data_IF_219512572009
#
_entry.id   IF_219512572009
#
_cell.length_a   1.000
_cell.length_b   1.000
_cell.length_c   1.000
_cell.angle_alpha   90.00
_cell.angle_beta   90.00
_cell.angle_gamma   90.00
#
_symmetry.space_group_name_H-M   'P 1'
#
loop_
_entity.id
_entity.type
_entity.pdbx_description
1 polymer ?
#
# COMPACT_ATOMS: atom_id res chain seq x y z
N UNK A 1 7.93 -10.44 49.11
CA UNK A 1 8.10 -9.72 48.40
C UNK A 1 6.87 -10.39 47.11
N UNK A 2 5.88 -10.38 47.47
CA UNK A 2 4.47 -10.73 46.84
C UNK A 2 4.47 -9.60 45.76
N UNK A 3 4.26 -7.91 46.12
CA UNK A 3 4.43 -6.93 45.16
C UNK A 3 5.36 -6.89 44.07
N UNK A 4 6.55 -7.28 44.35
CA UNK A 4 7.34 -7.64 43.05
C UNK A 4 6.95 -8.72 41.84
N UNK A 5 6.50 -9.42 42.42
CA UNK A 5 6.10 -11.09 41.38
C UNK A 5 4.79 -10.62 40.86
N UNK A 6 3.92 -9.55 41.35
CA UNK A 6 2.92 -8.88 41.19
C UNK A 6 2.67 -8.32 39.69
N UNK A 7 3.69 -7.31 39.81
CA UNK A 7 4.46 -5.91 38.82
C UNK A 7 4.64 -7.00 37.94
N UNK A 8 5.49 -7.97 37.75
CA UNK A 8 6.81 -8.64 37.03
C UNK A 8 5.36 -9.55 36.15
N UNK A 9 4.51 -9.94 36.49
CA UNK A 9 3.41 -10.85 36.21
C UNK A 9 2.62 -10.13 35.13
N UNK A 10 2.34 -8.70 35.74
CA UNK A 10 2.03 -7.48 34.87
C UNK A 10 2.81 -7.21 33.58
N UNK A 11 3.42 -7.21 33.91
CA UNK A 11 4.10 -6.66 32.73
C UNK A 11 4.64 -7.40 31.74
N UNK A 12 4.81 -8.84 32.14
CA UNK A 12 4.52 -9.95 30.97
C UNK A 12 3.59 -10.43 30.18
N UNK A 13 2.72 -10.14 30.88
CA UNK A 13 1.09 -10.28 30.29
C UNK A 13 0.39 -9.22 29.25
N UNK A 14 1.08 -7.89 29.57
CA UNK A 14 0.29 -6.59 29.32
C UNK A 14 1.49 -6.10 27.94
N UNK A 15 2.69 -6.88 28.26
CA UNK A 15 4.01 -6.61 27.18
C UNK A 15 3.55 -6.74 25.37
N UNK A 16 2.58 -7.38 24.99
CA UNK A 16 2.32 -7.28 23.65
C UNK A 16 1.65 -5.84 23.51
N UNK A 17 0.48 -5.76 24.34
CA UNK A 17 -0.49 -4.41 24.39
C UNK A 17 0.61 -3.15 24.59
N UNK A 18 1.57 -3.25 25.38
CA UNK A 18 2.51 -2.04 25.28
C UNK A 18 3.37 -2.05 24.02
N UNK A 19 3.61 -2.68 23.64
CA UNK A 19 4.58 -2.66 22.39
C UNK A 19 3.67 -1.97 21.49
N UNK A 20 2.25 -2.59 21.06
CA UNK A 20 2.15 -1.98 20.23
C UNK A 20 1.08 -0.26 20.38
N UNK A 21 0.86 -0.38 22.15
CA UNK A 21 0.59 1.04 22.14
C UNK A 21 1.54 1.75 22.08
N UNK A 22 3.04 1.79 22.35
CA UNK A 22 4.23 1.73 22.16
C UNK A 22 5.03 2.52 20.85
N UNK A 23 4.37 1.22 19.89
CA UNK A 23 4.46 1.32 17.80
C UNK A 23 3.39 2.92 17.64
N UNK A 24 2.32 2.58 18.25
CA UNK A 24 1.11 3.51 17.94
C UNK A 24 1.43 5.08 18.46
N UNK A 25 2.33 4.97 19.52
CA UNK A 25 2.74 6.40 20.12
C UNK A 25 4.26 7.22 19.12
N UNK A 26 4.67 6.11 18.92
CA UNK A 26 6.00 6.12 18.29
C UNK A 26 6.00 6.61 16.16
N UNK A 27 4.61 6.14 16.18
CA UNK A 27 4.44 6.41 14.73
C UNK A 27 3.79 7.64 14.37
N UNK A 28 3.20 8.59 15.84
CA UNK A 28 2.72 10.21 15.99
C UNK A 28 3.97 10.56 16.10
N UNK A 29 4.36 10.99 15.27
CA UNK A 29 5.57 12.06 14.99
C UNK A 29 6.56 12.88 15.78
N UNK A 30 6.42 12.60 17.23
CA UNK A 30 6.65 13.59 18.03
C UNK A 30 8.35 13.24 18.56
N UNK A 31 8.82 11.84 17.84
CA UNK A 31 10.34 11.95 18.27
C UNK A 31 11.10 12.34 16.48
N UNK A 32 10.93 12.24 15.32
CA UNK A 32 11.53 12.80 14.13
C UNK A 32 11.61 13.57 14.45
N UNK A 33 10.94 14.91 14.99
CA UNK A 33 11.66 16.38 14.94
C UNK A 33 13.03 16.65 15.93
N UNK A 34 13.35 15.89 16.70
CA UNK A 34 14.70 15.84 17.05
C UNK A 34 16.01 15.13 16.45
N UNK A 35 15.92 13.85 15.60
CA UNK A 35 17.27 12.90 15.53
C UNK A 35 16.94 12.60 13.57
N UNK A 36 16.03 13.46 13.14
CA UNK A 36 16.17 13.83 11.63
C UNK A 36 16.73 15.02 10.93
N UNK A 37 18.22 15.08 11.35
CA UNK A 37 19.01 16.04 10.69
C UNK A 37 19.58 14.80 9.16
N UNK A 38 18.94 15.32 7.91
CA UNK A 38 19.31 14.76 6.48
C UNK A 38 18.92 13.77 6.80
N UNK A 39 17.73 13.59 5.32
CA UNK A 39 17.66 12.60 4.03
C UNK A 39 15.68 12.56 4.69
N UNK A 40 15.06 13.02 4.56
CA UNK A 40 13.52 12.31 4.44
C UNK A 40 12.71 13.80 4.30
N UNK A 41 12.79 15.08 4.37
CA UNK A 41 11.26 15.54 3.92
C UNK A 41 10.66 15.85 2.91
N UNK A 42 11.16 15.46 1.80
CA UNK A 42 11.30 15.68 0.71
C UNK A 42 9.94 14.55 -0.09
N UNK A 43 9.78 13.65 0.72
CA UNK A 43 9.19 11.92 -0.12
C UNK A 43 7.96 11.90 0.26
N UNK A 44 7.10 12.32 1.15
CA UNK A 44 5.44 11.93 1.20
C UNK A 44 4.63 12.77 0.16
N UNK A 45 5.04 13.66 -0.22
CA UNK A 45 4.23 13.95 -1.61
C UNK A 45 4.12 13.87 -2.86
N UNK A 46 3.16 13.32 -3.32
CA UNK A 46 3.21 12.68 -4.30
C UNK A 46 3.80 14.10 -5.26
N UNK A 47 4.58 14.45 -6.30
CA UNK A 47 4.39 15.27 -7.48
C UNK A 47 3.06 15.08 -8.74
N UNK A 48 2.78 16.15 -9.34
CA UNK A 48 1.86 15.47 -10.17
C UNK A 48 2.70 15.24 -11.30
N UNK A 49 3.86 14.74 -11.63
CA UNK A 49 4.43 14.12 -12.35
C UNK A 49 4.21 12.58 -12.17
N UNK A 50 3.98 12.25 -10.23
CA UNK A 50 4.27 10.92 -10.41
C UNK A 50 2.73 10.47 -10.44
N UNK A 51 1.73 11.15 -10.17
CA UNK A 51 0.52 11.06 -10.21
C UNK A 51 0.05 11.21 -11.47
N UNK A 52 0.60 11.68 -12.60
CA UNK A 52 0.32 11.47 -14.02
C UNK A 52 0.75 10.53 -14.66
N UNK A 53 2.01 10.03 -14.26
CA UNK A 53 2.63 8.68 -14.04
C UNK A 53 2.05 7.32 -13.69
N UNK A 54 1.32 7.61 -12.84
CA UNK A 54 0.28 6.38 -11.75
C UNK A 54 -1.17 6.00 -13.01
N UNK A 55 -1.51 7.34 -13.37
CA UNK A 55 -2.85 7.80 -13.81
C UNK A 55 -2.80 6.97 -15.47
N UNK A 56 -1.68 7.13 -15.86
CA UNK A 56 -1.51 6.75 -17.08
C UNK A 56 -0.89 5.16 -17.17
N UNK A 57 0.04 4.43 -16.37
CA UNK A 57 0.01 3.91 -16.25
C UNK A 57 -1.62 2.58 -16.12
N UNK A 58 -1.70 2.96 -15.38
CA UNK A 58 -3.29 2.69 -14.74
C UNK A 58 -4.69 2.40 -16.19
N UNK A 59 -4.42 3.21 -16.63
CA UNK A 59 -5.39 3.43 -17.83
C UNK A 59 -4.73 2.53 -19.13
N UNK A 60 -3.27 2.62 -19.57
CA UNK A 60 -3.32 1.78 -20.33
C UNK A 60 -2.99 0.35 -19.66
N UNK A 61 -2.56 0.05 -19.20
CA UNK A 61 -3.13 -1.93 -18.61
C UNK A 61 -4.69 -1.92 -18.72
N UNK A 62 -5.07 -0.73 -17.71
CA UNK A 62 -6.89 -1.34 -18.07
C UNK A 62 -7.51 -1.74 -19.74
N UNK A 63 -6.67 -0.72 -20.72
CA UNK A 63 -6.68 -0.92 -21.92
C UNK A 63 -6.87 -2.30 -22.66
N UNK A 64 -5.74 -2.97 -22.04
CA UNK A 64 -5.17 -3.89 -22.83
C UNK A 64 -5.67 -5.27 -21.60
N UNK A 65 -6.09 -4.67 -20.39
CA UNK A 65 -6.60 -5.50 -20.08
C UNK A 65 -5.53 -6.44 -18.49
N UNK A 66 -4.66 -5.97 -18.85
CA UNK A 66 -3.25 -6.06 -17.69
C UNK A 66 -3.61 -6.17 -16.16
N UNK A 67 -3.50 -6.83 -15.60
CA UNK A 67 -3.89 -6.84 -14.11
C UNK A 67 -3.21 -6.16 -13.39
N UNK A 68 -3.41 -5.57 -12.21
CA UNK A 68 -2.55 -4.47 -11.41
C UNK A 68 -2.80 -4.81 -10.15
N UNK A 69 -2.05 -4.34 -9.09
CA UNK A 69 -1.99 -3.88 -7.69
C UNK A 69 -1.14 -3.28 -7.34
N UNK A 70 -1.47 -1.64 -7.11
CA UNK A 70 -0.26 -0.61 -6.81
C UNK A 70 -0.96 -0.23 -5.17
N UNK A 71 -0.08 -0.32 -4.36
CA UNK A 71 -0.20 0.00 -3.12
C UNK A 71 0.81 1.69 -3.11
N UNK A 72 0.12 2.32 -2.30
CA UNK A 72 0.29 3.69 -2.24
C UNK A 72 0.74 4.03 -0.88
N UNK A 73 1.51 4.07 -0.70
CA UNK A 73 2.70 4.32 1.20
C UNK A 73 1.84 5.70 1.44
N UNK A 74 0.94 5.85 2.57
CA UNK A 74 0.95 6.99 3.65
C UNK A 74 1.27 7.33 4.54
N UNK A 75 0.34 7.53 5.85
CA UNK A 75 0.94 7.36 7.09
C UNK A 75 1.78 6.73 7.60
N UNK A 76 1.12 5.57 7.35
CA UNK A 76 1.56 4.00 7.83
C UNK A 76 2.72 3.43 6.83
N UNK A 77 3.79 2.94 7.52
CA UNK A 77 4.62 2.45 7.10
C UNK A 77 4.35 0.91 6.47
N UNK A 78 4.51 0.73 5.16
CA UNK A 78 4.69 -0.39 4.49
C UNK A 78 5.65 -1.91 4.36
N UNK A 79 6.89 -1.23 4.94
CA UNK A 79 8.28 -2.33 5.40
C UNK A 79 7.98 -3.24 5.19
N UNK A 80 7.37 -3.89 6.17
CA UNK A 80 7.21 -5.00 6.29
C UNK A 80 6.24 -5.71 4.93
N UNK A 81 5.24 -4.99 4.46
CA UNK A 81 5.09 -5.77 3.22
C UNK A 81 6.07 -5.64 1.86
N UNK A 82 6.86 -4.51 2.04
CA UNK A 82 7.84 -4.49 1.16
C UNK A 82 9.09 -5.45 1.27
N UNK A 83 8.93 -5.86 2.67
CA UNK A 83 10.28 -6.99 2.93
C UNK A 83 9.65 -8.57 2.24
N UNK A 84 8.59 -8.62 1.77
CA UNK A 84 7.76 -10.18 1.60
C UNK A 84 8.44 -9.83 -0.10
N UNK A 85 8.74 -8.93 -0.57
CA UNK A 85 9.15 -8.79 -2.35
C UNK A 85 10.29 -8.35 -3.05
N UNK A 86 10.42 -7.67 -4.04
CA UNK A 86 11.90 -7.46 -4.28
C UNK A 86 11.90 -6.30 -4.59
N UNK A 87 12.97 -5.94 -3.65
CA UNK A 87 13.45 -4.35 -3.86
C UNK A 87 13.72 -3.72 -5.67
N UNK A 88 13.05 -2.85 -5.72
CA UNK A 88 12.89 -2.12 -7.03
C UNK A 88 13.86 -0.21 -7.33
N UNK A 89 13.33 0.26 -6.11
CA UNK A 89 13.79 1.55 -5.75
C UNK A 89 14.08 2.23 -6.70
N UNK A 90 13.43 2.50 -7.69
CA UNK A 90 13.16 3.12 -8.91
C UNK A 90 12.03 4.08 -9.11
N UNK A 91 12.58 5.18 -9.50
CA UNK A 91 11.35 6.60 -9.85
C UNK A 91 10.05 5.72 -10.47
N UNK A 92 8.83 6.49 -10.09
CA UNK A 92 7.70 5.81 -10.59
C UNK A 92 7.31 6.81 -12.37
N UNK A 93 7.29 5.76 -13.11
CA UNK A 93 7.45 6.01 -14.70
C UNK A 93 6.24 5.04 -15.12
N UNK A 94 5.63 5.69 -16.16
CA UNK A 94 4.44 4.50 -16.03
C UNK A 94 4.89 3.00 -17.55
N UNK A 95 5.90 3.45 -17.96
CA UNK A 95 6.80 2.15 -18.42
C UNK A 95 7.56 1.32 -17.55
N UNK A 96 8.17 1.71 -15.85
CA UNK A 96 8.28 1.00 -15.44
C UNK A 96 7.42 0.16 -14.84
N UNK A 97 5.66 0.67 -14.35
CA UNK A 97 4.98 0.32 -14.15
C UNK A 97 4.65 -0.95 -14.99
N UNK A 98 4.15 -0.45 -16.12
CA UNK A 98 3.48 -1.53 -17.15
C UNK A 98 4.81 -2.34 -17.17
N UNK A 99 6.15 -2.46 -17.66
CA UNK A 99 6.82 -3.19 -17.43
C UNK A 99 6.95 -4.39 -16.42
N UNK A 100 6.43 -4.09 -15.37
CA UNK A 100 6.24 -4.78 -13.85
C UNK A 100 5.05 -6.12 -14.25
N UNK A 101 4.36 -5.43 -14.29
CA UNK A 101 3.19 -5.73 -14.38
C UNK A 101 2.86 -6.69 -15.91
N UNK A 102 3.72 -6.51 -16.64
CA UNK A 102 3.72 -7.12 -18.18
C UNK A 102 3.21 -8.63 -17.76
N UNK A 103 2.64 -9.38 -18.53
CA UNK A 103 2.00 -10.82 -18.88
C UNK A 103 3.57 -12.03 -18.32
N UNK A 104 3.77 -12.85 -17.66
CA UNK A 104 4.80 -13.66 -17.68
C UNK A 104 6.44 -13.51 -17.26
N UNK A 105 6.34 -12.14 -16.83
CA UNK A 105 7.42 -11.16 -16.18
C UNK A 105 7.90 -11.94 -14.78
N UNK A 106 8.84 -12.19 -14.49
CA UNK A 106 9.44 -12.48 -12.57
C UNK A 106 8.54 -11.79 -11.78
N UNK A 107 7.98 -9.92 -12.55
CA UNK A 107 7.52 -8.72 -11.36
C UNK A 107 6.24 -8.92 -11.44
N UNK A 108 5.32 -9.56 -12.31
CA UNK A 108 3.86 -9.21 -12.44
C UNK A 108 3.06 -9.66 -11.60
N UNK A 109 3.34 -11.15 -10.73
CA UNK A 109 2.87 -11.69 -9.29
C UNK A 109 3.02 -10.57 -8.19
N UNK A 110 1.65 -10.55 -7.71
CA UNK A 110 1.49 -9.70 -6.29
C UNK A 110 1.49 -8.44 -6.62
N UNK A 111 2.18 -7.33 -5.37
CA UNK A 111 1.56 -5.80 -5.19
C UNK A 111 3.07 -5.39 -5.72
N UNK A 112 2.59 -3.91 -5.97
CA UNK A 112 3.83 -2.93 -6.25
C UNK A 112 3.64 -1.92 -5.15
N UNK A 113 4.59 -1.88 -4.05
CA UNK A 113 4.62 -1.01 -3.10
C UNK A 113 5.17 0.46 -3.52
N UNK A 114 4.70 1.69 -3.64
CA UNK A 114 4.79 2.79 -3.94
C UNK A 114 4.91 3.70 -2.54
N UNK A 115 6.24 4.76 -2.53
CA UNK A 115 6.53 5.44 -1.44
C UNK A 115 7.05 6.54 -2.29
N UNK A 116 6.07 8.10 -1.74
CA UNK A 116 6.69 8.92 -2.23
C UNK A 116 6.55 8.81 -3.55
N UNK A 117 7.66 9.45 -4.53
CA UNK A 117 7.69 8.87 -5.99
C UNK A 117 8.20 8.53 -6.64
N UNK A 118 8.38 7.16 -5.68
CA UNK A 118 9.69 5.62 -5.88
C UNK A 118 8.81 4.62 -5.77
N UNK A 119 8.57 3.61 -6.65
CA UNK A 119 8.62 2.09 -6.59
C UNK A 119 9.28 1.36 -6.05
N UNK A 120 9.14 1.46 -4.43
CA UNK A 120 9.63 0.59 -3.80
C UNK A 120 10.33 -0.91 -3.77
N UNK A 121 8.98 -1.49 -3.84
CA UNK A 121 9.20 -2.92 -4.17
C UNK A 121 7.97 -3.49 -5.26
N UNK A 122 8.46 -4.72 -5.85
CA UNK A 122 7.45 -5.59 -6.40
C UNK A 122 6.95 -6.44 -5.85
N UNK A 123 6.25 -7.42 -6.37
CA UNK A 123 5.76 -8.82 -5.81
C UNK A 123 5.54 -9.41 -4.66
N UNK A 124 4.97 -8.13 -4.14
CA UNK A 124 4.31 -7.97 -2.21
C UNK A 124 3.69 -8.62 -2.26
N UNK A 125 3.80 -9.09 -0.88
CA UNK A 125 2.55 -10.03 -0.57
C UNK A 125 1.55 -9.21 0.33
N UNK A 126 -0.05 -9.46 -0.17
CA UNK A 126 -0.94 -8.61 0.87
C UNK A 126 -1.87 -9.31 1.55
N UNK A 127 -2.15 -9.03 2.77
CA UNK A 127 -3.34 -9.90 3.70
C UNK A 127 -4.63 -9.58 2.44
N UNK A 128 -5.16 -11.05 2.23
CA UNK A 128 -6.83 -10.99 1.51
C UNK A 128 -7.21 -10.52 2.98
N UNK A 129 -8.61 -9.61 2.39
CA UNK A 129 -9.72 -8.99 3.19
C UNK A 129 -10.82 -10.88 3.38
N UNK A 130 -11.25 -10.79 4.67
CA UNK A 130 -12.36 -11.76 4.61
C UNK A 130 -13.47 -11.69 4.43
N UNK A 131 -13.38 -9.86 4.58
CA UNK A 131 -15.30 -9.48 4.28
C UNK A 131 -15.82 -9.98 3.34
N UNK A 132 -17.23 -11.09 3.95
CA UNK A 132 -17.99 -11.71 2.98
C UNK A 132 -18.61 -11.25 2.29
N UNK A 133 -18.75 -9.51 2.27
CA UNK A 133 -19.81 -8.56 1.72
C UNK A 133 -18.87 -8.25 0.11
N UNK A 134 -18.08 -8.58 0.22
CA UNK A 134 -16.68 -8.06 -1.07
C UNK A 134 -17.57 -9.53 -2.45
N UNK A 135 -18.14 -8.82 -3.30
CA UNK A 135 -18.50 -9.49 -4.16
C UNK A 135 -17.70 -10.72 -4.83
N UNK A 136 -18.54 -12.05 -4.82
CA UNK A 136 -17.65 -12.88 -4.65
C UNK A 136 -16.95 -13.21 -6.12
N UNK A 137 -17.26 -12.66 -7.68
CA UNK A 137 -16.75 -11.99 -8.91
C UNK A 137 -15.61 -11.37 -9.07
N UNK A 138 -15.08 -10.61 -7.75
CA UNK A 138 -13.89 -9.82 -7.79
C UNK A 138 -12.92 -10.84 -7.23
N UNK A 139 -11.61 -10.88 -7.99
CA UNK A 139 -10.41 -11.42 -7.89
C UNK A 139 -9.55 -11.49 -6.53
N UNK A 140 -8.44 -12.28 -6.71
CA UNK A 140 -7.57 -12.43 -5.52
C UNK A 140 -6.83 -11.11 -5.32
N UNK A 141 -7.00 -10.12 -6.50
CA UNK A 141 -6.44 -8.59 -6.27
C UNK A 141 -6.88 -7.60 -5.86
N UNK A 142 -8.29 -8.38 -5.71
CA UNK A 142 -8.81 -6.73 -5.09
C UNK A 142 -9.73 -7.54 -3.87
N UNK A 143 -9.66 -8.41 -3.49
CA UNK A 143 -9.55 -8.97 -1.98
C UNK A 143 -8.24 -8.39 -1.40
N UNK A 144 -6.79 -9.11 -1.94
CA UNK A 144 -5.55 -8.17 -1.12
C UNK A 144 -6.14 -6.78 -1.45
N UNK A 145 -6.28 -5.68 -2.89
CA UNK A 145 -6.13 -4.31 -2.17
C UNK A 145 -6.98 -4.01 -0.77
N UNK A 146 -8.67 -4.62 -0.97
CA UNK A 146 -9.50 -4.45 0.77
C UNK A 146 -8.71 -4.83 2.00
N UNK A 147 -7.72 -6.07 1.74
CA UNK A 147 -7.45 -6.25 3.22
C UNK A 147 -6.26 -5.64 3.93
N UNK A 148 -5.04 -5.34 2.75
CA UNK A 148 -4.15 -3.69 3.10
C UNK A 148 -5.03 -2.60 3.01
N UNK A 149 -5.97 -2.19 2.78
CA UNK A 149 -6.49 -0.92 3.01
C UNK A 149 -7.50 -1.09 4.57
N UNK A 150 -8.30 -2.61 5.15
CA UNK A 150 -8.39 -2.20 6.41
C UNK A 150 -7.39 -2.14 7.48
N UNK A 151 -6.11 -2.64 7.26
CA UNK A 151 -5.03 -2.43 8.31
C UNK A 151 -4.12 -1.56 8.36
N UNK A 152 -4.52 -0.60 7.10
CA UNK A 152 -3.09 0.28 6.81
C UNK A 152 -3.98 1.88 6.10
N UNK A 153 -3.64 2.91 6.11
CA UNK A 153 -4.30 3.70 5.18
C UNK A 153 -3.93 4.21 4.11
N UNK A 154 -3.67 3.53 3.45
CA UNK A 154 -2.84 2.90 2.22
C UNK A 154 -4.05 3.12 0.89
N UNK A 155 -3.72 4.03 0.04
CA UNK A 155 -4.81 3.55 -0.93
C UNK A 155 -4.11 2.56 -2.11
N UNK A 156 -4.86 2.03 -2.48
CA UNK A 156 -4.65 0.79 -3.03
C UNK A 156 -5.74 0.69 -4.59
N UNK A 157 -4.66 0.73 -5.84
CA UNK A 157 -5.28 0.95 -7.55
C UNK A 157 -5.19 -0.58 -7.42
N UNK A 158 -6.06 -0.71 -7.76
CA UNK A 158 -6.56 -2.13 -8.54
C UNK A 158 -6.77 -2.11 -9.92
N UNK A 159 -6.36 -3.31 -11.35
CA UNK A 159 -6.98 -2.76 -12.54
C UNK A 159 -7.11 -4.78 -12.96
N UNK A 160 -8.38 -4.65 -12.78
CA UNK A 160 -8.65 -6.27 -13.30
C UNK A 160 -8.42 -6.89 -14.37
N UNK A 161 -7.65 -8.02 -14.49
CA UNK A 161 -7.17 -8.57 -15.46
C UNK A 161 -8.33 -9.49 -16.51
N UNK A 162 -9.67 -9.53 -16.12
CA UNK A 162 -11.00 -10.12 -17.22
C UNK A 162 -11.52 -9.04 -17.59
N UNK A 163 -11.82 -7.69 -16.80
CA UNK A 163 -12.88 -6.96 -17.75
C UNK A 163 -11.95 -5.51 -17.51
N UNK A 164 -10.51 -5.17 -17.36
CA UNK A 164 -10.11 -3.64 -17.47
C UNK A 164 -10.44 -2.60 -16.80
N UNK A 165 -11.28 -3.07 -15.50
CA UNK A 165 -12.17 -1.87 -14.51
C UNK A 165 -10.76 -1.65 -13.54
N UNK A 166 -10.94 -0.37 -13.48
CA UNK A 166 -10.36 0.11 -12.61
C UNK A 166 -10.91 0.61 -11.21
N UNK A 167 -10.56 -0.11 -10.14
CA UNK A 167 -10.78 0.22 -8.48
C UNK A 167 -9.62 1.06 -7.84
N UNK A 168 -10.20 1.61 -6.56
CA UNK A 168 -9.42 1.81 -5.55
C UNK A 168 -9.79 1.49 -4.14
N UNK A 169 -9.21 0.81 -3.53
CA UNK A 169 -9.78 0.31 -2.01
C UNK A 169 -9.06 1.80 -1.07
N UNK A 170 -9.98 1.42 0.06
CA UNK A 170 -9.31 2.85 1.05
C UNK A 170 -10.20 2.40 2.32
N UNK A 171 -9.53 2.58 3.43
CA UNK A 171 -10.48 2.42 4.40
C UNK A 171 -11.52 1.27 4.59
N UNK A 172 -11.16 -0.28 3.63
CA UNK A 172 -11.43 -1.57 4.04
C UNK A 172 -12.68 -1.69 2.91
N UNK A 173 -12.68 -0.24 2.02
CA UNK A 173 -13.76 -0.16 0.56
C UNK A 173 -13.30 -0.27 -0.50
N UNK A 174 -13.91 -0.75 -1.40
CA UNK A 174 -13.40 -0.89 -2.49
C UNK A 174 -14.59 0.50 -3.52
N UNK A 175 -13.94 0.94 -4.39
CA UNK A 175 -14.48 2.00 -5.34
C UNK A 175 -14.09 1.63 -6.83
N UNK A 176 -15.38 1.53 -7.34
CA UNK A 176 -14.84 1.66 -9.05
C UNK A 176 -14.23 3.32 -9.32
N UNK A 177 -13.60 3.20 -10.49
CA UNK A 177 -13.08 4.69 -11.15
C UNK A 177 -13.05 4.26 -12.69
N UNK A 178 -13.94 5.03 -12.79
CA UNK A 178 -14.20 5.07 -14.74
C UNK A 178 -13.34 5.63 -15.13
N UNK A 179 -12.27 7.05 -15.11
CA UNK A 179 -12.40 7.58 -15.67
C UNK A 179 -10.94 8.26 -15.37
N UNK A 180 -9.85 8.27 -15.69
CA UNK A 180 -8.66 8.83 -15.44
C UNK A 180 -8.78 10.61 -15.03
N UNK A 181 -9.26 11.01 -15.03
CA UNK A 181 -9.37 12.38 -13.97
C UNK A 181 -10.05 12.04 -12.40
N UNK A 182 -11.01 11.09 -12.43
CA UNK A 182 -12.10 10.48 -11.04
C UNK A 182 -10.50 9.75 -10.28
N UNK A 183 -9.31 9.41 -11.02
CA UNK A 183 -8.41 8.77 -10.08
C UNK A 183 -7.25 9.76 -9.80
N UNK A 184 -6.87 10.98 -10.79
CA UNK A 184 -6.46 12.04 -10.39
C UNK A 184 -6.82 12.90 -9.12
N UNK A 185 -7.91 12.89 -9.34
CA UNK A 185 -8.35 13.87 -8.23
C UNK A 185 -8.71 13.01 -6.42
N UNK A 186 -8.60 11.62 -6.63
CA UNK A 186 -8.49 11.00 -6.04
C UNK A 186 -6.92 10.79 -4.89
N UNK A 187 -6.03 10.73 -6.27
CA UNK A 187 -4.35 10.82 -6.17
C UNK A 187 -3.61 12.09 -5.53
N UNK A 188 -4.67 13.35 -5.69
CA UNK A 188 -4.07 14.56 -5.65
C UNK A 188 -5.07 15.11 -4.18
N UNK A 189 -5.83 14.48 -3.68
CA UNK A 189 -6.63 14.87 -2.53
C UNK A 189 -6.08 14.18 -1.16
#
# INVERSE_FOLDING_TARGET
NITAIAVTAFLVVFQPELRKALEQLGSQNLLSGILAQDDGKSSQEFNDRTVNELVRATFEMAKVKTGALMVIERGTSLKEIERTGIEISGLVTSQLLINIFEHNTPLHDGAVVIRGNRVAAATCYLPLSDNMSINKALGTRHRAAVGVSETTDSLTIVVSEETGRVSVAEGGMLRSVPTAEALRNILSG
#
